data_IF_984229114537
#
_entry.id   IF_984229114537
#
_cell.length_a   1.000
_cell.length_b   1.000
_cell.length_c   1.000
_cell.angle_alpha   90.00
_cell.angle_beta   90.00
_cell.angle_gamma   90.00
#
_symmetry.space_group_name_H-M   'P 1'
#
loop_
_entity.id
_entity.type
_entity.pdbx_description
1 polymer ?
#
# COMPACT_ATOMS: atom_id res chain seq x y z
N UNK A 1 -17.07 13.74 1.97
CA UNK A 1 -16.29 12.73 2.53
C UNK A 1 -16.92 11.83 1.67
N UNK A 2 -17.83 10.97 2.15
CA UNK A 2 -18.67 9.86 1.22
C UNK A 2 -18.00 9.87 -0.33
N UNK A 3 -19.09 10.67 -1.06
CA UNK A 3 -18.12 10.86 -2.71
C UNK A 3 -16.56 10.95 -2.97
N UNK A 4 -15.90 11.48 -2.20
CA UNK A 4 -14.50 10.88 -2.42
C UNK A 4 -14.20 9.84 -1.97
N UNK A 5 -14.26 9.46 -1.13
CA UNK A 5 -14.45 8.04 -0.89
C UNK A 5 -14.94 6.90 -1.65
N UNK A 6 -16.17 7.25 -2.37
CA UNK A 6 -16.84 6.29 -3.45
C UNK A 6 -16.32 6.49 -4.45
N UNK A 7 -15.90 7.88 -5.28
CA UNK A 7 -15.07 8.03 -6.15
C UNK A 7 -13.87 7.31 -6.44
N UNK A 8 -13.20 7.25 -5.48
CA UNK A 8 -11.22 6.26 -5.31
C UNK A 8 -12.18 4.69 -5.62
N UNK A 9 -12.73 4.02 -4.77
CA UNK A 9 -13.51 3.09 -5.00
C UNK A 9 -13.57 2.44 -6.46
N UNK A 10 -14.94 3.18 -6.77
CA UNK A 10 -15.10 2.82 -8.19
C UNK A 10 -14.17 3.03 -9.34
N UNK A 11 -13.18 4.25 -9.32
CA UNK A 11 -12.20 4.89 -10.27
C UNK A 11 -10.97 3.63 -10.21
N UNK A 12 -10.76 3.59 -8.80
CA UNK A 12 -9.68 2.80 -8.68
C UNK A 12 -10.06 1.05 -8.66
N UNK A 13 -11.40 0.85 -8.88
CA UNK A 13 -12.08 -0.81 -9.47
C UNK A 13 -11.88 -0.29 -11.17
N UNK A 14 -12.12 0.11 -11.83
CA UNK A 14 -12.42 0.49 -13.35
C UNK A 14 -10.83 0.48 -13.93
N UNK A 15 -9.67 1.40 -13.17
CA UNK A 15 -8.75 1.48 -13.30
C UNK A 15 -7.71 0.22 -13.34
N UNK A 16 -7.81 -0.77 -12.35
CA UNK A 16 -7.47 -1.49 -12.28
C UNK A 16 -8.05 -2.51 -13.13
N UNK A 17 -9.02 -2.89 -13.61
CA UNK A 17 -9.34 -3.52 -14.85
C UNK A 17 -8.65 -3.59 -16.30
N UNK A 18 -8.78 -1.99 -16.38
CA UNK A 18 -7.77 -1.87 -17.42
C UNK A 18 -6.36 -1.92 -17.64
N UNK A 19 -6.11 -1.83 -16.10
CA UNK A 19 -4.06 -2.21 -16.19
C UNK A 19 -4.44 -3.68 -16.13
N UNK A 20 -5.46 -4.71 -15.97
CA UNK A 20 -5.01 -6.10 -15.74
C UNK A 20 -5.30 -6.61 -17.62
N UNK A 21 -6.49 -5.99 -18.38
CA UNK A 21 -6.55 -6.49 -19.49
C UNK A 21 -5.57 -6.21 -20.22
N UNK A 22 -5.08 -4.67 -20.27
CA UNK A 22 -4.18 -3.62 -21.04
C UNK A 22 -2.21 -3.75 -20.94
N UNK A 23 -2.47 -4.18 -19.53
CA UNK A 23 -0.74 -4.14 -19.22
C UNK A 23 0.07 -4.74 -19.49
N UNK A 24 1.04 -5.10 -20.16
CA UNK A 24 1.87 -6.45 -20.47
C UNK A 24 3.28 -5.88 -20.24
N UNK A 25 3.15 -4.63 -19.82
CA UNK A 25 4.82 -3.68 -20.32
C UNK A 25 6.01 -4.72 -18.52
N UNK A 26 6.91 -4.23 -18.72
CA UNK A 26 7.86 -4.38 -17.51
C UNK A 26 7.47 -3.65 -16.48
N UNK A 27 8.20 -4.00 -15.41
CA UNK A 27 7.82 -3.34 -14.26
C UNK A 27 7.97 -1.84 -14.18
N UNK A 28 7.28 -0.97 -13.96
CA UNK A 28 7.44 0.19 -13.89
C UNK A 28 7.33 1.16 -12.00
N UNK A 29 8.18 0.67 -11.38
CA UNK A 29 8.72 0.78 -10.47
C UNK A 29 9.25 2.73 -10.04
N UNK A 30 8.66 3.36 -9.10
CA UNK A 30 8.53 5.12 -8.66
C UNK A 30 8.35 5.53 -10.62
N UNK A 31 7.45 4.98 -11.11
CA UNK A 31 7.02 6.16 -12.14
C UNK A 31 5.84 6.51 -11.82
N UNK A 32 4.88 5.99 -11.42
CA UNK A 32 3.34 6.55 -11.16
C UNK A 32 3.56 7.16 -9.56
N UNK A 33 3.09 7.64 -8.99
CA UNK A 33 2.65 8.29 -7.14
C UNK A 33 3.63 9.59 -7.06
N UNK A 34 3.66 9.82 -6.06
CA UNK A 34 4.00 10.51 -5.55
C UNK A 34 4.80 10.62 -4.13
N UNK A 35 5.75 9.66 -4.70
CA UNK A 35 6.73 9.53 -3.31
C UNK A 35 8.66 9.34 -3.25
N UNK A 36 8.88 8.83 -1.77
CA UNK A 36 10.65 8.60 -2.04
C UNK A 36 11.15 8.11 -3.52
N UNK A 37 10.43 7.14 -3.61
CA UNK A 37 11.04 5.51 -4.53
C UNK A 37 10.81 6.89 -5.79
N UNK A 38 9.61 7.35 -6.01
CA UNK A 38 9.39 8.07 -7.29
C UNK A 38 10.52 9.45 -7.18
N UNK A 39 10.54 10.01 -6.21
CA UNK A 39 12.07 11.29 -6.18
C UNK A 39 13.28 11.04 -6.64
N UNK A 40 13.38 9.50 -6.38
CA UNK A 40 14.63 8.84 -6.57
C UNK A 40 14.60 8.23 -7.76
N UNK A 41 13.97 7.80 -8.35
CA UNK A 41 13.74 7.46 -9.77
C UNK A 41 14.05 8.87 -10.36
N UNK A 42 13.50 9.80 -10.55
CA UNK A 42 13.52 10.84 -11.59
C UNK A 42 14.99 11.25 -11.51
N UNK A 43 15.85 11.33 -10.37
CA UNK A 43 17.14 11.58 -10.18
C UNK A 43 18.02 10.60 -11.10
N UNK A 44 17.60 9.25 -10.41
CA UNK A 44 18.54 8.13 -11.23
C UNK A 44 18.51 8.15 -12.21
N UNK A 45 17.33 7.66 -13.06
CA UNK A 45 17.13 7.56 -14.69
C UNK A 45 15.37 8.18 -15.00
N UNK A 46 15.49 9.43 -15.32
CA UNK A 46 14.51 10.46 -15.42
C UNK A 46 13.89 10.14 -16.91
N UNK A 47 14.32 9.66 -17.91
CA UNK A 47 13.95 8.77 -19.20
C UNK A 47 13.16 7.75 -18.87
N UNK A 48 13.52 6.74 -17.95
CA UNK A 48 13.02 5.47 -17.59
C UNK A 48 11.41 6.21 -17.23
N UNK A 49 11.86 7.41 -16.24
CA UNK A 49 10.54 7.96 -15.58
C UNK A 49 9.19 8.63 -16.70
N UNK A 50 9.47 8.90 -17.72
CA UNK A 50 9.27 9.83 -18.69
C UNK A 50 8.44 9.17 -19.79
N UNK A 51 9.17 7.63 -19.60
CA UNK A 51 8.52 6.66 -20.73
C UNK A 51 7.44 5.68 -20.26
N UNK A 52 7.80 5.24 -18.93
CA UNK A 52 6.64 4.93 -18.01
C UNK A 52 5.86 5.59 -17.46
N UNK A 53 5.76 7.08 -17.68
CA UNK A 53 4.62 8.11 -17.33
C UNK A 53 4.13 7.94 -18.59
N UNK A 54 4.23 8.28 -19.92
CA UNK A 54 4.02 8.24 -21.11
C UNK A 54 2.95 6.97 -21.51
N UNK A 55 3.63 5.46 -20.76
CA UNK A 55 3.02 4.78 -21.36
C UNK A 55 1.36 4.62 -19.93
N UNK A 56 1.69 4.78 -19.23
CA UNK A 56 0.33 5.41 -17.80
C UNK A 56 -0.48 5.80 -18.58
N UNK A 57 -0.31 7.27 -19.27
CA UNK A 57 -1.16 8.10 -19.75
C UNK A 57 -1.50 7.63 -21.37
N UNK A 58 -1.02 6.99 -21.96
CA UNK A 58 -1.55 5.93 -23.24
C UNK A 58 -2.85 5.53 -22.62
N UNK A 59 -2.90 4.85 -21.62
CA UNK A 59 -3.74 3.81 -20.74
C UNK A 59 -4.84 4.39 -20.42
N UNK A 60 -5.05 6.03 -20.31
CA UNK A 60 -6.00 6.73 -19.23
C UNK A 60 -5.92 6.23 -18.11
N UNK A 61 -4.53 5.80 -17.12
CA UNK A 61 -4.93 5.40 -15.94
C UNK A 61 -3.82 6.04 -15.31
N UNK A 62 -3.19 6.89 -15.52
CA UNK A 62 -2.19 7.81 -14.79
C UNK A 62 -3.40 9.29 -14.31
N UNK A 63 -2.71 9.83 -13.15
CA UNK A 63 -3.27 10.71 -12.39
C UNK A 63 -3.92 10.66 -11.19
N UNK A 64 -4.30 9.24 -11.17
CA UNK A 64 -4.91 8.83 -9.75
C UNK A 64 -3.99 8.16 -9.18
N UNK A 65 -3.75 7.56 -7.65
CA UNK A 65 -2.98 6.32 -7.06
C UNK A 65 -3.61 5.59 -7.37
N UNK A 66 -2.56 4.74 -8.54
CA UNK A 66 -3.38 3.44 -8.99
C UNK A 66 -3.77 2.80 -7.93
N UNK A 67 -4.71 1.53 -7.81
CA UNK A 67 -5.41 1.21 -6.79
C UNK A 67 -4.38 0.04 -6.40
N UNK A 68 -3.88 0.02 -5.11
CA UNK A 68 -3.30 -1.13 -4.81
C UNK A 68 -3.11 -2.18 -5.47
N UNK A 69 -4.08 -2.55 -6.18
CA UNK A 69 -4.28 -3.83 -6.56
C UNK A 69 -3.56 -3.55 -8.43
N UNK A 70 -3.72 -2.40 -8.62
CA UNK A 70 -3.19 -1.60 -9.92
C UNK A 70 -1.53 -1.78 -10.03
N UNK A 71 -1.30 -0.95 -9.36
CA UNK A 71 -0.09 -0.78 -8.61
C UNK A 71 1.02 -1.99 -9.34
N UNK A 72 0.04 -2.55 -7.94
CA UNK A 72 1.10 -4.04 -7.65
C UNK A 72 0.81 -5.28 -8.60
N UNK A 73 0.33 -5.11 -9.96
CA UNK A 73 -0.22 -6.03 -11.13
C UNK A 73 1.04 -5.23 -12.07
N UNK A 74 0.96 -3.78 -12.11
CA UNK A 74 2.07 -3.19 -12.89
C UNK A 74 3.40 -3.87 -12.64
N UNK A 75 3.70 -3.98 -11.35
CA UNK A 75 5.07 -4.52 -10.60
C UNK A 75 5.26 -5.87 -10.94
N UNK A 76 4.31 -6.62 -10.15
CA UNK A 76 4.86 -7.93 -9.76
C UNK A 76 3.59 -9.10 -10.24
N UNK A 77 2.52 -8.37 -11.05
CA UNK A 77 1.76 -8.89 -12.07
C UNK A 77 0.64 -9.36 -11.01
N UNK A 78 0.74 -10.93 -10.91
CA UNK A 78 -0.31 -11.71 -10.31
C UNK A 78 0.38 -12.34 -8.90
N UNK A 79 2.15 -12.06 -8.73
CA UNK A 79 2.88 -12.61 -7.52
C UNK A 79 2.74 -11.41 -6.19
N UNK A 80 1.67 -9.64 -6.89
CA UNK A 80 1.74 -8.74 -6.28
C UNK A 80 -0.16 -9.35 -5.21
N UNK A 81 -0.40 -10.21 -5.35
CA UNK A 81 -1.75 -11.48 -4.48
C UNK A 81 -0.51 -11.75 -2.98
N UNK A 82 0.40 -12.08 -3.45
CA UNK A 82 1.40 -12.83 -2.25
C UNK A 82 0.87 -11.51 -0.93
N UNK A 83 1.53 -10.29 -1.52
CA UNK A 83 2.32 -9.46 -0.72
C UNK A 83 0.59 -9.32 0.20
N UNK A 84 -0.69 -8.77 -0.26
CA UNK A 84 -1.75 -8.80 -0.03
C UNK A 84 -2.66 -9.79 0.62
N UNK A 85 -1.84 -11.25 0.34
CA UNK A 85 -2.37 -12.41 1.53
C UNK A 85 -1.71 -12.24 2.72
N UNK A 86 -0.50 -11.88 2.72
CA UNK A 86 0.34 -11.85 3.73
C UNK A 86 0.12 -10.70 4.78
N UNK A 87 -0.61 -9.70 3.62
CA UNK A 87 -1.32 -8.05 4.90
C UNK A 87 -2.17 -8.84 6.09
N UNK A 88 -3.64 -9.73 4.70
CA UNK A 88 -4.64 -9.98 5.30
C UNK A 88 -4.21 -10.96 6.80
N UNK A 89 -3.12 -11.67 6.55
CA UNK A 89 -2.72 -12.03 7.55
C UNK A 89 -2.27 -11.82 9.22
N UNK A 90 -1.63 -10.85 9.01
CA UNK A 90 -0.81 -9.94 9.68
C UNK A 90 -1.83 -9.41 10.42
N UNK A 91 -2.88 -8.83 10.01
CA UNK A 91 -4.12 -8.27 10.38
C UNK A 91 -5.08 -9.34 11.20
N UNK A 92 -5.15 -10.23 10.58
CA UNK A 92 -5.83 -11.20 11.51
C UNK A 92 -4.59 -11.78 13.34
N UNK A 93 -3.57 -11.70 13.28
CA UNK A 93 -2.49 -11.77 13.75
C UNK A 93 -3.01 -10.76 15.07
N UNK A 94 -2.83 -8.95 14.28
CA UNK A 94 -3.43 -8.04 15.26
C UNK A 94 -4.35 -7.89 15.71
N UNK A 95 -5.54 -8.34 15.02
CA UNK A 95 -6.87 -8.62 15.72
C UNK A 95 -6.99 -9.28 16.96
N UNK A 96 -6.34 -10.92 16.75
CA UNK A 96 -6.43 -11.84 17.75
C UNK A 96 -6.06 -11.47 19.37
N UNK A 97 -4.33 -10.57 19.06
CA UNK A 97 -3.73 -10.17 19.96
C UNK A 97 -4.40 -8.93 20.88
N UNK A 98 -5.28 -8.58 20.22
CA UNK A 98 -5.73 -7.23 20.73
C UNK A 98 -7.03 -7.98 21.33
N UNK A 99 -7.81 -8.86 20.99
CA UNK A 99 -8.81 -9.32 21.48
C UNK A 99 -8.48 -10.05 23.19
N UNK A 100 -7.41 -10.69 22.65
CA UNK A 100 -6.82 -11.20 23.54
C UNK A 100 -6.32 -10.58 24.75
N UNK A 101 -6.11 -9.28 24.80
CA UNK A 101 -6.00 -8.27 26.22
C UNK A 101 -4.30 -7.98 26.41
N UNK A 102 -3.79 -9.39 26.13
CA UNK A 102 -2.61 -9.98 26.84
C UNK A 102 -1.17 -8.81 26.90
N UNK A 103 -1.21 -7.88 25.94
CA UNK A 103 -0.45 -6.65 25.54
C UNK A 103 -0.80 -5.31 24.76
N UNK A 104 -0.98 -4.18 25.39
CA UNK A 104 -2.04 -3.34 25.06
C UNK A 104 -0.85 -2.43 23.70
N UNK A 105 0.42 -2.74 23.52
CA UNK A 105 1.35 -2.62 22.31
C UNK A 105 0.64 -3.04 21.22
N UNK A 106 -0.08 -4.20 20.96
CA UNK A 106 -0.67 -4.11 19.93
C UNK A 106 -1.38 -3.03 19.54
N UNK A 107 -2.26 -2.30 20.29
CA UNK A 107 -2.73 -1.38 19.83
C UNK A 107 -2.07 -0.62 18.81
N UNK A 108 -0.80 -0.36 18.92
CA UNK A 108 -0.21 0.53 18.27
C UNK A 108 -0.46 0.29 16.81
N UNK A 109 -0.27 -0.54 17.07
CA UNK A 109 -0.47 -1.27 15.21
C UNK A 109 -2.07 -1.35 14.38
N UNK A 110 -2.81 -1.02 15.60
CA UNK A 110 -4.12 -1.33 14.87
C UNK A 110 -4.33 -0.34 13.85
N UNK A 111 -4.34 1.38 14.06
CA UNK A 111 -4.71 2.16 12.60
C UNK A 111 -3.99 2.12 11.74
N UNK A 112 -2.36 1.35 11.62
CA UNK A 112 -1.43 1.45 10.62
C UNK A 112 -2.48 0.06 9.55
N UNK A 113 -2.80 -1.04 10.83
CA UNK A 113 -3.20 -2.62 9.85
C UNK A 113 -4.70 -2.48 9.01
N UNK A 114 -5.88 -2.03 10.32
CA UNK A 114 -7.08 -1.65 10.07
C UNK A 114 -7.03 -0.30 8.80
N UNK A 115 -6.39 0.10 9.29
CA UNK A 115 -6.58 1.47 8.17
C UNK A 115 -6.01 1.40 6.79
N UNK A 116 -4.77 0.29 6.21
CA UNK A 116 -4.51 -0.07 5.40
C UNK A 116 -5.31 -1.10 4.73
N UNK A 117 -6.48 -1.75 5.34
CA UNK A 117 -7.14 -2.73 4.85
C UNK A 117 -8.32 -1.77 4.43
N UNK A 118 -8.61 -0.51 4.84
CA UNK A 118 -9.36 -0.06 3.98
C UNK A 118 -8.94 1.21 3.25
N UNK A 119 -7.68 1.33 2.95
CA UNK A 119 -6.70 2.21 2.03
C UNK A 119 -5.99 1.16 1.29
N UNK A 120 -6.30 0.06 1.34
CA UNK A 120 -5.72 -0.78 0.29
C UNK A 120 -5.90 -0.51 -1.16
N UNK A 121 -7.51 -0.10 -1.73
CA UNK A 121 -7.81 0.44 -2.72
C UNK A 121 -7.23 1.41 -2.87
N UNK A 122 -6.49 2.66 -2.27
CA UNK A 122 -5.53 3.56 -3.17
C UNK A 122 -3.92 3.55 -2.35
N UNK A 123 -3.63 2.53 -1.70
CA UNK A 123 -2.22 2.67 -1.72
C UNK A 123 -1.92 1.40 -1.23
N UNK A 124 -0.47 0.50 -1.63
CA UNK A 124 -0.52 -1.04 -1.57
C UNK A 124 -0.34 -0.75 -0.12
N UNK A 125 -0.67 -1.69 0.38
CA UNK A 125 -0.52 -2.18 2.49
C UNK A 125 1.24 -2.36 2.42
N UNK A 126 2.05 -3.34 1.75
CA UNK A 126 3.31 -2.68 1.16
C UNK A 126 3.50 -1.99 0.44
N UNK A 127 3.23 -0.42 0.81
CA UNK A 127 3.90 0.82 -0.04
C UNK A 127 5.46 0.61 -0.31
N UNK A 128 5.60 0.04 -1.80
CA UNK A 128 7.16 0.23 -2.13
C UNK A 128 7.37 1.38 -2.16
N UNK A 129 7.50 2.52 -1.07
CA UNK A 129 7.92 4.03 -1.01
C UNK A 129 7.78 4.50 0.59
N UNK A 130 6.81 5.08 0.68
CA UNK A 130 6.91 6.14 1.87
C UNK A 130 6.18 5.13 3.11
N UNK A 131 5.71 4.24 2.52
CA UNK A 131 4.51 2.74 3.21
C UNK A 131 5.65 2.03 4.19
N UNK A 132 6.77 1.49 3.20
CA UNK A 132 7.42 0.89 3.95
C UNK A 132 8.58 1.62 4.92
N UNK A 133 8.65 3.22 4.86
CA UNK A 133 9.22 3.84 6.10
C UNK A 133 8.24 3.98 7.06
N UNK A 134 7.26 4.57 7.07
CA UNK A 134 6.00 4.43 8.22
C UNK A 134 5.77 3.00 9.20
N UNK A 135 5.73 1.64 7.74
CA UNK A 135 6.07 0.68 8.55
C UNK A 135 7.23 0.27 9.77
N UNK A 136 8.55 0.34 9.25
CA UNK A 136 9.99 0.50 9.71
C UNK A 136 9.73 1.38 11.35
N UNK A 137 9.00 2.33 10.74
CA UNK A 137 9.18 3.18 12.19
C UNK A 137 7.82 2.76 13.10
N UNK A 138 6.90 2.09 12.86
CA UNK A 138 5.87 1.36 13.37
C UNK A 138 6.72 0.42 14.27
N UNK A 139 7.22 -0.53 13.37
CA UNK A 139 7.94 -2.06 14.16
C UNK A 139 9.43 -1.26 15.06
N UNK A 140 10.22 -0.02 15.29
CA UNK A 140 10.76 0.75 15.61
C UNK A 140 9.90 0.92 17.23
N UNK A 141 9.03 1.45 17.23
CA UNK A 141 8.08 2.24 17.96
C UNK A 141 7.22 0.79 18.80
N UNK A 142 6.83 0.07 18.22
CA UNK A 142 6.29 -0.92 18.85
C UNK A 142 7.54 -2.20 20.15
N UNK A 143 8.64 -2.16 18.78
CA UNK A 143 9.86 -3.09 19.90
C UNK A 143 10.29 -2.09 20.90
N UNK A 144 10.36 -0.96 21.00
CA UNK A 144 11.12 0.06 21.70
C UNK A 144 9.74 0.56 22.64
N UNK A 145 8.32 0.65 22.57
CA UNK A 145 7.63 0.38 23.46
C UNK A 145 7.73 -0.17 24.90
N UNK A 146 7.61 0.42 25.83
CA UNK A 146 7.82 -0.54 27.07
C UNK A 146 6.29 -1.62 26.96
N UNK A 147 6.49 -2.45 27.66
CA UNK A 147 5.87 -3.18 28.03
C UNK A 147 5.45 -3.16 29.34
N UNK A 148 3.51 -2.95 29.01
CA UNK A 148 2.70 -2.33 30.09
C UNK A 148 1.41 -3.69 30.42
N UNK A 149 2.04 -4.19 31.28
CA UNK A 149 1.69 -5.55 32.08
C UNK A 149 -0.04 -4.50 32.71
N UNK A 150 -0.85 -4.74 31.78
CA UNK A 150 -2.20 -4.07 32.48
C UNK A 150 -2.73 -5.51 34.03
N UNK A 151 -2.09 -5.24 35.11
CA UNK A 151 -3.07 -5.82 36.22
C UNK A 151 -4.23 -6.19 36.29
N UNK A 152 -4.82 -7.17 35.77
CA UNK A 152 -6.26 -7.26 36.24
C UNK A 152 -7.08 -6.57 36.97
N UNK A 153 -7.82 -5.46 37.43
CA UNK A 153 -8.13 -5.16 38.37
C UNK A 153 -9.08 -6.84 38.80
#
# INVERSE_FOLDING_TARGET
MVFVFAWYWVQGIVMSNQIFTDYDGPMLLGTYGVDLVSALMRRLNGEFVADGFSTLLRMNVYGFVPSAFGSLYIDLKLIGLIPCALWGYLTGVVYKRIKQGTDPRWLLLTPFVSLGIIMSLNNTPIGLSNGLMLHGWLLVTFFLSRRVVLRPA
#
